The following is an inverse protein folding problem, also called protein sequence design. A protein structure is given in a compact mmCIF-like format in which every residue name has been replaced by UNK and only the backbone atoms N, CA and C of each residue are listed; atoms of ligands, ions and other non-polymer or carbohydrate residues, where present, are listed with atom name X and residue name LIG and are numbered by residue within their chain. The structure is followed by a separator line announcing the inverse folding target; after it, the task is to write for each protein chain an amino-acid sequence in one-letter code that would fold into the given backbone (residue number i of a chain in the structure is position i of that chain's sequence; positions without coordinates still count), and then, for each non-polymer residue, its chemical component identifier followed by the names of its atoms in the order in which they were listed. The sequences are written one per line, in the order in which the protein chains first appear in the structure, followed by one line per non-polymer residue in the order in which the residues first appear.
data_IF_470137870424
#
_entry.id   IF_470137870424
#
_cell.length_a   1.000
_cell.length_b   1.000
_cell.length_c   1.000
_cell.angle_alpha   90.00
_cell.angle_beta   90.00
_cell.angle_gamma   90.00
#
_symmetry.space_group_name_H-M   'P 1'
#
loop_
_entity.id
_entity.type
_entity.pdbx_description
1 polymer ?
#
# COMPACT_ATOMS: atom_id res chain seq x y z
N UNK A 1 16.33 15.81 -16.91
CA UNK A 1 17.47 15.77 -17.83
C UNK A 1 18.61 16.02 -17.27
N UNK A 2 19.23 15.14 -16.88
CA UNK A 2 20.60 15.40 -16.78
C UNK A 2 21.40 14.27 -17.90
N UNK A 3 21.97 14.99 -18.72
CA UNK A 3 23.16 14.28 -19.74
C UNK A 3 24.39 14.30 -18.79
N UNK A 4 25.18 13.17 -18.75
CA UNK A 4 26.42 12.97 -18.15
C UNK A 4 27.27 12.39 -19.01
N UNK A 5 28.07 13.36 -19.29
CA UNK A 5 28.94 12.98 -20.91
C UNK A 5 30.45 12.38 -20.07
N UNK A 6 30.47 10.90 -20.84
CA UNK A 6 31.85 9.94 -20.99
C UNK A 6 32.93 10.72 -21.69
N UNK A 7 34.28 10.97 -20.79
CA UNK A 7 35.35 11.86 -21.73
C UNK A 7 36.45 10.00 -21.66
N UNK A 8 36.59 9.98 -23.25
CA UNK A 8 37.26 9.31 -23.61
C UNK A 8 38.75 9.62 -23.94
N UNK A 9 39.31 9.16 -22.91
CA UNK A 9 41.28 10.12 -22.97
C UNK A 9 41.90 9.01 -23.81
N UNK A 10 42.01 9.33 -25.32
CA UNK A 10 43.53 8.49 -25.74
C UNK A 10 44.89 9.33 -25.94
N UNK A 11 46.14 8.07 -25.28
CA UNK A 11 47.17 8.75 -25.00
C UNK A 11 47.69 8.15 -26.71
N UNK A 12 48.73 9.75 -27.25
CA UNK A 12 49.27 9.89 -28.25
C UNK A 12 50.54 8.79 -27.38
N UNK A 13 51.26 8.20 -28.28
CA UNK A 13 52.39 8.08 -28.33
C UNK A 13 53.31 8.16 -30.21
N UNK A 14 54.02 8.73 -30.30
CA UNK A 14 54.72 9.20 -31.90
C UNK A 14 56.58 8.76 -32.01
N UNK A 15 56.26 8.24 -33.12
CA UNK A 15 57.24 8.47 -33.90
C UNK A 15 57.95 7.82 -35.13
N UNK A 16 58.01 8.74 -36.19
CA UNK A 16 59.10 8.42 -37.35
C UNK A 16 59.18 7.00 -38.38
N UNK A 17 58.90 7.50 -39.53
CA UNK A 17 58.90 6.89 -40.88
C UNK A 17 60.21 7.03 -41.40
N UNK A 18 61.13 6.11 -41.29
CA UNK A 18 62.08 6.71 -42.67
C UNK A 18 62.68 4.80 -43.32
N UNK A 19 63.00 4.68 -44.55
CA UNK A 19 63.90 3.75 -45.28
C UNK A 19 63.23 2.48 -45.62
N UNK A 20 63.12 3.07 -47.24
CA UNK A 20 62.98 1.77 -48.02
C UNK A 20 64.05 0.67 -48.34
N UNK A 21 64.15 -0.51 -48.68
CA UNK A 21 65.17 -1.35 -49.49
C UNK A 21 64.74 -2.62 -49.81
N UNK A 22 64.81 -2.95 -50.88
CA UNK A 22 64.30 -4.25 -51.61
C UNK A 22 65.52 -5.47 -51.07
N UNK A 23 64.75 -6.80 -51.56
CA UNK A 23 65.25 -8.16 -51.62
C UNK A 23 65.28 -8.94 -50.97
N UNK A 24 64.74 -10.11 -50.88
CA UNK A 24 64.25 -11.01 -50.97
C UNK A 24 65.24 -12.20 -50.12
N UNK A 25 64.95 -13.35 -49.03
CA UNK A 25 65.31 -14.67 -48.71
C UNK A 25 64.35 -15.26 -47.99
N UNK A 26 63.98 -16.43 -48.31
CA UNK A 26 62.85 -17.24 -47.17
C UNK A 26 63.15 -17.82 -46.28
N UNK A 27 62.42 -17.09 -45.10
CA UNK A 27 62.17 -17.32 -43.68
C UNK A 27 60.71 -18.03 -43.44
N UNK A 28 60.62 -18.86 -43.12
CA UNK A 28 58.91 -19.43 -42.59
C UNK A 28 58.88 -18.44 -41.30
N UNK A 29 58.18 -17.62 -41.47
CA UNK A 29 57.92 -17.02 -40.25
C UNK A 29 56.59 -18.03 -39.36
N UNK A 30 56.80 -18.42 -38.72
CA UNK A 30 55.60 -19.02 -37.88
C UNK A 30 54.60 -17.85 -37.47
N UNK A 31 53.79 -17.42 -37.94
CA UNK A 31 53.26 -16.34 -37.29
C UNK A 31 52.17 -16.88 -36.24
N UNK A 32 52.25 -17.13 -34.69
CA UNK A 32 51.88 -17.53 -33.87
C UNK A 32 50.77 -16.36 -33.97
N UNK A 33 49.29 -16.85 -33.93
CA UNK A 33 47.80 -16.48 -34.15
C UNK A 33 48.09 -16.13 -32.44
N UNK A 34 48.38 -15.03 -32.00
CA UNK A 34 47.70 -14.78 -30.45
C UNK A 34 46.45 -14.58 -30.42
N UNK A 35 45.87 -15.58 -30.47
CA UNK A 35 43.80 -15.42 -30.25
C UNK A 35 44.12 -14.70 -29.08
N UNK A 36 43.39 -13.16 -28.94
CA UNK A 36 43.28 -12.75 -27.84
C UNK A 36 41.54 -13.26 -27.16
N UNK A 37 41.85 -13.79 -25.96
CA UNK A 37 40.86 -15.04 -25.06
C UNK A 37 39.86 -13.83 -25.11
N UNK A 38 38.67 -13.79 -25.00
CA UNK A 38 37.49 -13.08 -24.44
C UNK A 38 37.06 -13.03 -23.64
N UNK A 39 37.16 -12.38 -22.53
CA UNK A 39 36.75 -12.23 -20.91
C UNK A 39 35.79 -11.76 -21.20
N UNK A 40 34.52 -12.44 -20.59
CA UNK A 40 32.99 -11.90 -20.54
C UNK A 40 32.85 -11.45 -18.87
N UNK A 41 32.23 -11.07 -18.48
CA UNK A 41 31.94 -10.04 -17.02
C UNK A 41 30.11 -10.14 -16.98
N UNK A 42 29.89 -11.43 -16.12
CA UNK A 42 28.36 -12.01 -16.04
C UNK A 42 27.81 -10.71 -14.46
N UNK A 43 26.96 -9.50 -15.28
CA UNK A 43 26.07 -8.94 -14.37
C UNK A 43 24.51 -9.27 -13.50
N UNK A 44 24.49 -9.85 -12.26
CA UNK A 44 23.43 -10.24 -12.19
C UNK A 44 22.92 -8.94 -10.43
N UNK A 45 21.56 -9.00 -10.96
CA UNK A 45 20.70 -7.88 -10.06
C UNK A 45 19.38 -8.71 -9.43
N UNK A 46 19.16 -8.76 -8.25
CA UNK A 46 17.78 -8.94 -7.88
C UNK A 46 16.80 -7.54 -8.14
N UNK A 47 15.73 -6.93 -8.54
CA UNK A 47 15.47 -5.99 -8.22
C UNK A 47 13.75 -6.47 -7.56
N UNK A 48 14.03 -5.89 -6.13
CA UNK A 48 12.42 -6.18 -5.46
C UNK A 48 11.46 -5.17 -6.26
N UNK A 49 10.12 -5.05 -5.97
CA UNK A 49 9.32 -4.47 -6.81
C UNK A 49 8.88 -3.54 -5.46
N UNK A 50 8.71 -2.46 -5.61
CA UNK A 50 7.72 -1.52 -4.42
C UNK A 50 6.06 -1.19 -4.51
N UNK A 51 5.20 -1.92 -3.67
CA UNK A 51 3.98 -1.40 -3.69
C UNK A 51 3.52 0.00 -2.75
N UNK A 52 3.37 0.65 -3.59
CA UNK A 52 2.81 2.23 -3.03
C UNK A 52 1.38 2.44 -3.64
N UNK A 53 0.73 3.23 -2.66
CA UNK A 53 -0.48 3.90 -2.84
C UNK A 53 -0.82 4.94 -1.98
N UNK A 54 -1.36 5.86 -2.18
CA UNK A 54 -1.86 7.33 -1.12
C UNK A 54 -3.15 6.72 -0.92
N UNK A 55 -3.27 6.74 0.32
CA UNK A 55 -4.71 6.93 1.23
C UNK A 55 -5.44 7.89 1.28
N UNK A 56 -6.37 8.60 0.59
CA UNK A 56 -7.69 9.49 1.20
C UNK A 56 -8.62 9.32 2.02
N UNK A 57 -9.29 9.57 3.15
CA UNK A 57 -10.17 9.07 3.67
C UNK A 57 -10.95 10.83 4.06
N UNK A 58 -12.40 10.88 4.70
CA UNK A 58 -12.83 12.43 5.04
C UNK A 58 -12.12 12.56 6.59
N UNK A 59 -11.87 13.71 6.60
CA UNK A 59 -10.85 13.84 7.77
C UNK A 59 -12.05 13.70 9.26
N UNK A 60 -13.48 13.90 8.99
CA UNK A 60 -14.16 13.16 10.12
C UNK A 60 -15.80 13.17 9.57
N UNK A 61 -15.77 11.73 10.04
CA UNK A 61 -17.51 11.16 9.93
C UNK A 61 -18.35 11.80 10.78
N UNK A 62 -19.41 12.37 10.64
CA UNK A 62 -20.55 13.06 11.15
C UNK A 62 -21.37 12.21 10.86
N UNK A 63 -22.18 12.03 12.25
CA UNK A 63 -23.37 11.38 12.07
C UNK A 63 -24.77 12.14 12.09
N UNK A 64 -26.14 11.57 11.68
CA UNK A 64 -26.99 12.43 12.02
C UNK A 64 -27.25 13.95 11.61
N UNK A 65 -26.31 14.60 10.73
CA UNK A 65 -26.05 15.69 10.94
C UNK A 65 -25.48 16.78 11.58
N UNK A 66 -24.79 15.94 12.78
CA UNK A 66 -24.30 16.75 13.73
C UNK A 66 -25.31 16.70 15.30
N UNK A 67 -26.87 16.76 14.77
CA UNK A 67 -27.68 16.56 15.88
C UNK A 67 -28.01 15.26 16.94
N UNK A 68 -28.23 15.40 17.95
CA UNK A 68 -27.69 14.24 18.96
C UNK A 68 -28.62 12.51 18.31
N UNK A 69 -28.08 12.05 18.72
CA UNK A 69 -28.63 9.90 18.61
C UNK A 69 -29.22 9.78 19.57
N UNK A 70 -30.66 9.54 19.62
CA UNK A 70 -30.70 8.83 20.72
C UNK A 70 -30.51 7.06 20.91
N UNK A 71 -30.34 6.61 22.16
CA UNK A 71 -30.45 5.42 22.09
C UNK A 71 -31.23 4.21 21.26
N UNK A 72 -31.79 4.37 21.35
CA UNK A 72 -33.22 3.89 20.66
C UNK A 72 -32.56 3.82 19.43
N UNK A 73 -32.63 4.97 18.22
CA UNK A 73 -32.26 4.55 17.44
C UNK A 73 -31.08 4.01 16.90
N UNK A 74 -29.99 4.15 17.88
CA UNK A 74 -28.97 3.32 18.03
C UNK A 74 -29.16 1.52 18.45
N UNK A 75 -29.63 1.07 18.76
CA UNK A 75 -30.53 -0.17 19.58
C UNK A 75 -31.17 -0.81 18.11
N UNK A 76 -32.38 0.06 17.04
CA UNK A 76 -32.47 -0.43 16.15
C UNK A 76 -31.67 -0.34 14.64
N UNK A 77 -30.69 0.18 14.88
CA UNK A 77 -29.70 0.56 13.48
C UNK A 77 -30.36 1.70 12.36
N UNK A 78 -31.01 2.90 13.02
CA UNK A 78 -31.40 3.81 12.19
C UNK A 78 -30.53 4.30 11.14
N UNK A 79 -31.00 4.87 10.53
CA UNK A 79 -29.78 5.43 9.14
C UNK A 79 -29.08 6.82 10.02
N UNK A 80 -29.55 7.03 11.07
CA UNK A 80 -28.80 8.62 11.42
C UNK A 80 -27.70 7.79 12.47
N UNK A 81 -27.69 6.54 12.59
CA UNK A 81 -26.85 5.85 13.42
C UNK A 81 -25.42 5.39 12.59
N UNK A 82 -25.93 5.82 10.70
CA UNK A 82 -24.96 4.99 10.12
C UNK A 82 -24.77 6.12 9.02
N UNK A 83 -23.45 5.88 8.45
CA UNK A 83 -22.66 6.86 7.96
C UNK A 83 -21.74 6.22 6.91
N UNK A 84 -22.19 6.36 5.31
CA UNK A 84 -20.96 5.96 4.76
C UNK A 84 -20.11 7.11 4.48
N UNK A 85 -19.12 6.59 4.24
CA UNK A 85 -18.11 7.45 3.34
C UNK A 85 -16.74 6.33 2.09
N UNK A 86 -16.07 6.80 1.41
CA UNK A 86 -15.09 6.01 0.16
C UNK A 86 -13.60 6.50 1.19
N UNK A 87 -12.90 5.43 1.36
CA UNK A 87 -11.46 5.36 1.42
C UNK A 87 -11.01 5.34 -0.35
N UNK A 88 -10.04 6.55 -0.57
CA UNK A 88 -9.73 6.65 -2.11
C UNK A 88 -8.56 6.77 -2.13
N UNK A 89 -8.15 5.41 -2.86
CA UNK A 89 -6.73 4.59 -3.37
C UNK A 89 -6.28 5.43 -4.55
N UNK A 90 -5.18 6.35 -4.78
CA UNK A 90 -4.71 7.00 -5.30
C UNK A 90 -3.00 7.00 -5.86
N UNK A 91 -3.00 7.08 -6.72
CA UNK A 91 -1.10 7.25 -7.37
C UNK A 91 -0.28 5.72 -6.76
N UNK A 92 -1.43 4.27 -7.23
CA UNK A 92 -0.79 3.22 -7.12
C UNK A 92 0.05 2.66 -7.81
N UNK A 93 1.04 2.04 -7.82
CA UNK A 93 2.42 1.86 -8.23
C UNK A 93 3.08 0.22 -7.80
N UNK A 94 3.02 -0.25 -8.59
CA UNK A 94 4.21 -1.71 -8.31
C UNK A 94 3.26 -2.95 -9.07
N UNK A 95 3.71 -3.84 -9.08
CA UNK A 95 3.73 -5.18 -9.50
C UNK A 95 4.02 -6.22 -8.85
N UNK A 96 4.00 -7.52 -8.80
CA UNK A 96 4.45 -8.37 -8.42
C UNK A 96 4.05 -8.86 -6.90
N UNK A 97 2.90 -7.80 -6.07
CA UNK A 97 2.60 -7.93 -4.87
C UNK A 97 1.45 -7.50 -4.52
N UNK A 98 0.64 -8.16 -3.64
CA UNK A 98 -0.57 -8.50 -2.97
C UNK A 98 -0.87 -6.85 -1.83
N UNK A 99 -1.72 -6.36 -2.47
CA UNK A 99 -2.09 -4.95 -1.79
C UNK A 99 -3.10 -5.48 -0.24
N UNK A 100 -2.57 -4.71 0.53
CA UNK A 100 -3.63 -4.69 1.70
C UNK A 100 -4.07 -3.71 2.45
N UNK A 101 -4.75 -3.73 3.44
CA UNK A 101 -5.08 -2.20 3.95
C UNK A 101 -5.30 -2.65 5.26
N UNK A 102 -4.59 -2.01 5.80
CA UNK A 102 -4.40 -1.91 7.92
C UNK A 102 -5.13 -0.89 8.19
N UNK A 103 -5.75 -1.08 9.26
CA UNK A 103 -6.40 -0.55 10.07
C UNK A 103 -5.86 -0.31 11.44
N UNK A 104 -5.57 0.98 11.86
CA UNK A 104 -4.96 1.00 13.51
C UNK A 104 -6.03 2.22 14.36
N UNK A 105 -6.21 2.03 15.42
CA UNK A 105 -7.51 2.64 16.14
C UNK A 105 -7.48 1.76 17.15
N UNK A 106 -7.53 2.38 18.81
CA UNK A 106 -8.30 1.58 19.82
C UNK A 106 -9.45 0.87 19.40
N UNK A 107 -10.01 -0.44 20.49
CA UNK A 107 -11.30 -0.84 20.07
C UNK A 107 -11.23 -2.26 20.88
N UNK A 108 -12.22 -1.85 22.05
CA UNK A 108 -12.94 -2.54 23.34
C UNK A 108 -13.57 -3.38 22.56
N UNK A 109 -14.28 -4.65 23.59
CA UNK A 109 -15.67 -5.92 23.40
C UNK A 109 -16.11 -6.05 24.38
N UNK A 110 -16.13 -4.65 25.67
CA UNK A 110 -16.25 -5.06 27.22
C UNK A 110 -17.93 -5.49 26.74
N UNK A 111 -18.43 -4.77 25.63
CA UNK A 111 -20.30 -4.79 25.14
C UNK A 111 -20.36 -5.52 24.24
N UNK A 112 -19.65 -6.95 23.94
CA UNK A 112 -19.95 -7.80 23.07
C UNK A 112 -18.87 -7.73 21.94
N UNK A 113 -19.50 -7.02 20.77
CA UNK A 113 -18.51 -6.84 19.76
C UNK A 113 -17.57 -5.96 19.86
N UNK A 114 -16.35 -6.01 18.83
CA UNK A 114 -15.15 -5.10 19.08
C UNK A 114 -15.33 -3.78 18.57
N UNK A 115 -15.28 -3.06 18.74
CA UNK A 115 -15.66 -1.66 18.64
C UNK A 115 -14.41 -0.37 18.84
N UNK A 116 -14.46 -0.04 17.98
CA UNK A 116 -13.61 1.59 17.69
C UNK A 116 -13.91 2.36 18.85
N UNK A 117 -13.12 2.79 19.83
CA UNK A 117 -13.39 3.56 20.75
C UNK A 117 -12.07 4.11 21.29
N UNK A 118 -11.90 5.75 21.33
CA UNK A 118 -11.06 5.97 22.11
C UNK A 118 -10.97 5.96 23.52
N UNK A 119 -10.19 5.95 24.52
CA UNK A 119 -10.65 6.21 25.74
C UNK A 119 -10.38 7.16 26.41
N UNK A 120 -9.72 8.20 25.85
CA UNK A 120 -9.58 10.02 26.00
C UNK A 120 -10.82 10.35 25.04
N UNK A 121 -10.99 11.13 25.95
CA UNK A 121 -12.17 12.43 25.58
C UNK A 121 -13.76 11.81 24.96
N UNK A 122 -13.40 10.06 25.42
CA UNK A 122 -14.97 9.70 25.37
C UNK A 122 -15.62 9.12 26.93
N UNK A 123 -17.01 10.35 26.86
CA UNK A 123 -17.79 9.88 27.87
C UNK A 123 -18.63 8.83 28.03
N UNK A 124 -19.12 8.58 26.74
CA UNK A 124 -20.55 7.73 27.06
C UNK A 124 -20.00 6.14 27.06
N UNK A 125 -20.96 4.98 27.18
CA UNK A 125 -20.48 4.02 27.84
C UNK A 125 -21.32 2.78 27.02
N UNK A 126 -20.67 2.06 26.86
CA UNK A 126 -21.30 1.00 26.28
C UNK A 126 -21.75 1.25 24.57
N UNK A 127 -20.98 1.95 23.77
CA UNK A 127 -21.36 2.42 22.31
C UNK A 127 -19.57 2.19 22.09
N UNK A 128 -19.67 2.42 20.57
CA UNK A 128 -18.52 2.79 19.45
C UNK A 128 -19.03 2.85 17.99
N UNK A 129 -18.06 2.46 17.87
CA UNK A 129 -17.97 2.59 15.98
C UNK A 129 -17.54 1.26 15.56
N UNK A 130 -18.72 0.50 14.70
CA UNK A 130 -18.75 -0.44 14.14
C UNK A 130 -18.15 -0.08 12.48
N UNK A 131 -17.08 -0.62 11.96
CA UNK A 131 -16.62 0.11 10.74
C UNK A 131 -16.77 -1.30 9.88
N UNK A 132 -17.49 -1.25 8.62
CA UNK A 132 -17.44 -2.45 7.77
C UNK A 132 -17.46 -2.16 6.58
N UNK A 133 -17.22 -2.57 5.24
CA UNK A 133 -17.11 -3.08 3.92
C UNK A 133 -17.32 -4.21 3.16
N UNK A 134 -18.18 -3.75 2.22
CA UNK A 134 -18.45 -5.01 1.52
C UNK A 134 -17.17 -4.97 0.39
N UNK A 135 -16.42 -4.61 0.45
CA UNK A 135 -15.81 -5.13 -0.34
C UNK A 135 -15.88 -4.47 -1.58
N UNK A 136 -14.75 -4.41 -2.86
CA UNK A 136 -15.42 -4.56 -3.77
C UNK A 136 -14.33 -5.48 -4.84
N UNK A 137 -14.03 -5.26 -6.09
CA UNK A 137 -13.79 -6.15 -7.36
C UNK A 137 -12.14 -6.41 -6.47
N UNK A 138 -11.13 -5.78 -5.73
CA UNK A 138 -9.88 -6.00 -5.30
C UNK A 138 -9.75 -6.53 -3.98
N UNK A 139 -11.02 -5.88 -3.11
CA UNK A 139 -10.77 -6.27 -1.64
C UNK A 139 -11.88 -6.93 -1.45
N UNK A 140 -12.13 -7.82 -0.15
CA UNK A 140 -12.68 -8.55 0.73
C UNK A 140 -13.45 -7.89 1.52
N UNK A 141 -14.93 -8.75 1.40
CA UNK A 141 -15.53 -7.99 2.67
C UNK A 141 -15.71 -8.37 3.92
N UNK A 142 -15.82 -7.38 4.94
CA UNK A 142 -15.39 -7.82 6.01
C UNK A 142 -16.37 -6.72 7.31
N UNK A 143 -17.12 -7.21 7.80
CA UNK A 143 -17.99 -7.30 8.62
C UNK A 143 -17.80 -6.71 9.90
N UNK A 144 -16.72 -6.33 10.40
CA UNK A 144 -16.38 -5.53 11.66
C UNK A 144 -14.92 -5.38 11.20
N UNK A 145 -14.53 -4.64 11.26
CA UNK A 145 -13.02 -4.02 11.08
C UNK A 145 -11.88 -4.00 12.08
N UNK A 146 -13.35 -3.23 13.27
CA UNK A 146 -12.59 -3.50 14.74
C UNK A 146 -11.67 -5.06 15.20
N UNK A 147 -12.37 -6.05 14.77
CA UNK A 147 -11.85 -7.18 15.24
C UNK A 147 -10.62 -7.67 14.59
N UNK A 148 -10.60 -7.75 12.95
CA UNK A 148 -9.31 -8.26 12.37
C UNK A 148 -8.64 -6.96 11.94
N UNK A 149 -8.77 -5.70 11.98
CA UNK A 149 -7.85 -4.59 11.72
C UNK A 149 -7.22 -4.78 10.24
N UNK A 150 -7.41 -5.51 9.31
CA UNK A 150 -7.47 -5.49 7.84
C UNK A 150 -8.65 -5.61 6.83
N UNK A 151 -8.45 -5.16 5.45
CA UNK A 151 -9.15 -5.02 4.37
C UNK A 151 -8.13 -5.94 3.45
N UNK A 152 -8.35 -7.41 3.19
CA UNK A 152 -7.58 -8.38 2.60
C UNK A 152 -7.39 -8.22 1.36
N UNK A 153 -6.91 -8.68 -0.03
CA UNK A 153 -7.09 -8.51 -1.09
C UNK A 153 -8.33 -9.47 -1.44
N UNK A 154 -8.41 -9.84 -2.60
CA UNK A 154 -9.81 -11.18 -3.02
C UNK A 154 -8.19 -12.14 -3.19
N UNK A 155 -9.03 -13.68 -2.86
CA UNK A 155 -8.41 -14.43 -2.35
C UNK A 155 -7.31 -15.26 -3.54
N UNK A 156 -7.58 -14.65 -4.85
CA UNK A 156 -7.40 -15.29 -5.70
C UNK A 156 -6.17 -13.85 -6.97
N UNK A 157 -5.96 -13.05 -5.66
CA UNK A 157 -5.22 -11.94 -6.37
C UNK A 157 -4.47 -12.12 -7.96
N UNK A 158 -4.23 -11.76 -8.53
CA UNK A 158 -3.14 -11.92 -9.96
C UNK A 158 -1.99 -10.85 -9.47
N UNK A 159 -1.01 -11.34 -9.02
CA UNK A 159 0.32 -10.90 -8.69
C UNK A 159 0.99 -9.57 -10.24
N UNK A 160 0.34 -10.87 -11.38
CA UNK A 160 1.11 -9.67 -12.16
C UNK A 160 -0.08 -8.58 -13.00
N UNK A 161 -1.16 -8.18 -12.46
CA UNK A 161 -2.09 -7.26 -12.09
C UNK A 161 -0.60 -5.93 -11.50
N UNK A 162 -0.92 -4.41 -12.13
CA UNK A 162 -0.26 -3.57 -11.66
C UNK A 162 -1.56 -3.00 -11.00
N UNK A 163 -1.20 -2.29 -9.98
CA UNK A 163 -1.41 -1.63 -8.66
C UNK A 163 -2.12 -0.38 -9.01
N UNK A 164 -1.83 0.07 -10.38
CA UNK A 164 -2.64 1.34 -10.84
C UNK A 164 -3.78 1.10 -11.10
N UNK A 165 -4.35 -0.26 -11.40
CA UNK A 165 -5.76 -0.93 -11.69
C UNK A 165 -6.22 -0.89 -10.61
N UNK A 166 -5.91 -0.57 -9.36
CA UNK A 166 -6.69 -0.52 -8.24
C UNK A 166 -6.69 0.90 -7.27
N UNK A 167 -6.91 1.78 -8.62
CA UNK A 167 -7.12 3.50 -8.45
C UNK A 167 -8.31 3.74 -7.89
N UNK A 168 -8.90 3.49 -7.00
CA UNK A 168 -10.71 4.07 -6.71
C UNK A 168 -11.84 4.22 -5.65
N UNK A 169 -12.40 4.44 -5.46
CA UNK A 169 -13.17 4.15 -3.92
C UNK A 169 -13.14 2.61 -3.41
N UNK A 170 -12.89 2.34 -2.37
CA UNK A 170 -13.31 1.82 -2.22
C UNK A 170 -14.51 1.73 -0.51
N UNK A 171 -16.17 1.62 -0.79
CA UNK A 171 -16.87 2.02 0.25
C UNK A 171 -16.72 1.08 1.47
N UNK A 172 -16.87 2.17 2.65
CA UNK A 172 -16.66 2.22 3.88
C UNK A 172 -17.77 2.18 4.84
N UNK A 173 -18.60 1.67 5.80
CA UNK A 173 -19.91 2.51 6.18
C UNK A 173 -19.21 2.17 8.19
N UNK A 174 -19.45 3.42 8.74
CA UNK A 174 -19.59 3.53 9.91
C UNK A 174 -20.91 3.48 10.44
N UNK A 175 -21.10 2.45 11.46
CA UNK A 175 -22.37 2.68 12.12
C UNK A 175 -21.44 2.93 13.64
N UNK A 176 -22.63 3.69 14.91
CA UNK A 176 -22.70 4.09 15.96
C UNK A 176 -23.65 2.59 16.44
N UNK A 177 -22.25 1.75 17.30
CA UNK A 177 -23.62 0.67 17.99
C UNK A 177 -23.21 0.34 19.61
N UNK A 178 -24.09 -0.37 19.91
CA UNK A 178 -23.90 -0.60 21.00
C UNK A 178 -23.57 -1.91 21.48
N UNK A 179 -23.18 -2.71 20.59
CA UNK A 179 -22.24 -4.14 20.49
C UNK A 179 -23.88 -5.04 20.74
N UNK A 180 -23.88 -5.55 22.11
CA UNK A 180 -25.03 -6.63 22.39
C UNK A 180 -25.70 -5.39 23.23
N UNK A 181 -26.63 -4.78 22.51
CA UNK A 181 -27.33 -3.74 22.97
C UNK A 181 -28.53 -4.64 24.11
N UNK A 182 -28.47 -5.60 24.88
CA UNK A 182 -28.92 -6.06 26.18
C UNK A 182 -28.40 -5.45 27.17
N UNK A 183 -26.92 -5.56 26.82
CA UNK A 183 -25.89 -5.17 28.30
C UNK A 183 -25.75 -3.77 29.44
N UNK A 184 -26.44 -4.20 30.39
CA UNK A 184 -26.90 -2.94 31.28
C UNK A 184 -25.79 -1.88 31.75
N UNK A 185 -26.24 -0.73 32.23
CA UNK A 185 -25.04 -0.03 32.62
C UNK A 185 -24.30 1.21 31.33
N UNK A 186 -25.24 1.02 30.30
CA UNK A 186 -24.36 2.05 29.19
C UNK A 186 -25.36 3.39 29.63
N UNK A 187 -24.37 4.03 29.52
CA UNK A 187 -24.44 5.37 29.28
C UNK A 187 -24.65 6.63 28.48
N UNK A 188 -25.40 7.46 28.10
CA UNK A 188 -25.11 8.20 27.20
C UNK A 188 -24.28 9.61 27.33
N UNK A 189 -23.77 10.22 26.01
CA UNK A 189 -22.62 11.00 26.60
C UNK A 189 -21.34 11.66 25.05
N UNK A 190 -21.19 11.67 25.23
CA UNK A 190 -19.68 11.79 23.92
C UNK A 190 -19.01 10.81 23.75
N UNK A 191 -18.61 10.59 21.89
CA UNK A 191 -18.20 9.16 21.74
C UNK A 191 -17.02 9.95 20.90
N UNK A 192 -16.02 9.40 21.43
CA UNK A 192 -14.74 9.92 20.44
C UNK A 192 -14.01 8.57 19.91
N UNK A 193 -13.72 8.50 18.69
CA UNK A 193 -13.07 7.21 17.77
C UNK A 193 -12.27 7.82 16.79
N UNK A 194 -10.83 6.99 17.03
CA UNK A 194 -9.55 7.63 15.80
C UNK A 194 -9.50 6.29 15.15
N UNK A 195 -9.15 6.28 13.59
CA UNK A 195 -8.98 5.11 13.11
C UNK A 195 -8.08 5.69 11.71
N UNK A 196 -6.78 4.99 11.99
CA UNK A 196 -6.00 5.50 10.95
C UNK A 196 -6.07 4.44 9.64
N UNK A 197 -5.86 4.57 8.36
CA UNK A 197 -6.10 3.36 7.31
C UNK A 197 -4.34 3.48 6.80
N UNK A 198 -3.54 2.43 6.71
CA UNK A 198 -2.45 2.38 5.69
C UNK A 198 -2.76 1.53 5.17
N UNK A 199 -2.37 1.90 3.64
CA UNK A 199 -1.65 0.76 2.56
C UNK A 199 -0.25 -0.47 3.34
N UNK A 200 -0.76 -1.46 3.02
CA UNK A 200 0.52 -2.22 3.14
C UNK A 200 0.73 -3.38 1.53
N UNK A 201 1.60 -4.30 1.54
CA UNK A 201 1.74 -5.15 0.84
C UNK A 201 2.41 -6.46 1.49
N UNK A 202 2.59 -7.86 0.41
CA UNK A 202 2.96 -8.44 0.36
C UNK A 202 3.47 -9.24 -0.51
#
# INVERSE_FOLDING_TARGET
MIMAEWRFSMALFDNSMVLKFFIGMSALFSSSVVLATSASVEFSAKIAYEGACEIAVPPTVIFNHGEEILPSQIEAKDAAAKKNFNLMLTNCKGVGVTPKISIVGPSNADYGDDLFLDPIGTTSIGYGILLKTEGNATFQPNVNLASNKTISTVDHWDKSTSLDTINGALPIVAILSCGRCDAKGRIGGELNATVTFDFQYD
#
